data_IF_568715566920
#
_entry.id   IF_568715566920
#
_cell.length_a   1.000
_cell.length_b   1.000
_cell.length_c   1.000
_cell.angle_alpha   90.00
_cell.angle_beta   90.00
_cell.angle_gamma   90.00
#
_symmetry.space_group_name_H-M   'P 1'
#
loop_
_entity.id
_entity.type
_entity.pdbx_description
1 polymer ?
#
# COMPACT_ATOMS: atom_id res chain seq x y z
N UNK A 1 36.31 -26.22 -42.07
CA UNK A 1 35.43 -25.27 -41.51
C UNK A 1 34.13 -25.02 -40.38
N UNK A 2 34.38 -24.55 -39.39
CA UNK A 2 33.61 -24.19 -37.96
C UNK A 2 32.32 -23.70 -38.07
N UNK A 3 31.52 -24.35 -38.02
CA UNK A 3 30.07 -23.98 -37.53
C UNK A 3 29.36 -24.04 -36.15
N UNK A 4 29.83 -22.84 -35.38
CA UNK A 4 29.46 -22.60 -33.81
C UNK A 4 27.64 -22.57 -33.63
N UNK A 5 27.17 -23.96 -32.69
CA UNK A 5 25.66 -23.65 -32.76
C UNK A 5 25.99 -22.90 -31.76
N UNK A 6 24.88 -21.52 -31.89
CA UNK A 6 24.91 -20.82 -31.01
C UNK A 6 23.76 -20.96 -30.14
N UNK A 7 23.77 -21.45 -28.59
CA UNK A 7 22.72 -21.49 -27.61
C UNK A 7 21.70 -20.56 -27.87
N UNK A 8 20.56 -20.96 -28.00
CA UNK A 8 19.39 -19.77 -27.78
C UNK A 8 19.09 -19.37 -26.31
N UNK A 9 19.83 -18.91 -25.69
CA UNK A 9 20.00 -18.38 -24.65
C UNK A 9 18.51 -17.97 -24.38
N UNK A 10 18.00 -17.67 -23.73
CA UNK A 10 17.39 -17.06 -22.35
C UNK A 10 16.39 -16.33 -23.22
N UNK A 11 15.45 -16.48 -23.86
CA UNK A 11 14.15 -15.70 -23.48
C UNK A 11 13.07 -15.11 -22.29
N UNK A 12 14.17 -15.03 -21.19
CA UNK A 12 14.25 -14.90 -20.01
C UNK A 12 14.11 -13.56 -20.24
N UNK A 13 13.46 -12.65 -20.69
CA UNK A 13 13.69 -11.09 -20.77
C UNK A 13 11.49 -10.92 -20.59
N UNK A 14 11.41 -11.13 -19.59
CA UNK A 14 10.93 -9.82 -18.58
C UNK A 14 9.43 -9.16 -18.96
N UNK A 15 8.51 -9.90 -18.81
CA UNK A 15 7.15 -9.27 -19.11
C UNK A 15 7.50 -8.48 -17.48
N UNK A 16 8.11 -7.39 -17.60
CA UNK A 16 7.75 -6.36 -16.61
C UNK A 16 6.42 -5.95 -16.43
N UNK A 17 5.52 -7.20 -15.39
CA UNK A 17 4.15 -6.95 -15.22
C UNK A 17 4.34 -5.84 -13.96
N UNK A 18 4.98 -4.66 -14.15
CA UNK A 18 4.94 -3.46 -13.07
C UNK A 18 5.10 -2.00 -14.06
N UNK A 19 4.56 -2.08 -14.57
CA UNK A 19 4.46 -0.59 -15.68
C UNK A 19 4.05 0.45 -14.88
N UNK A 20 2.94 0.52 -14.14
CA UNK A 20 2.11 1.68 -13.82
C UNK A 20 1.92 2.57 -12.36
N UNK A 21 2.02 1.78 -11.38
CA UNK A 21 2.34 2.30 -9.98
C UNK A 21 3.32 3.19 -9.48
N UNK A 22 4.22 4.08 -10.64
CA UNK A 22 5.17 4.95 -10.42
C UNK A 22 4.72 6.29 -10.03
N UNK A 23 3.36 6.92 -10.25
CA UNK A 23 2.45 7.57 -9.83
C UNK A 23 1.77 7.20 -8.17
N UNK A 24 1.69 6.01 -7.63
CA UNK A 24 1.53 5.95 -6.36
C UNK A 24 3.00 6.05 -5.86
N UNK A 25 4.01 5.70 -6.32
CA UNK A 25 5.44 5.02 -5.67
C UNK A 25 5.75 6.66 -5.76
N UNK A 26 5.71 7.88 -6.14
CA UNK A 26 5.74 8.87 -6.19
C UNK A 26 4.97 9.47 -5.13
N UNK A 27 3.66 9.36 -5.29
CA UNK A 27 2.57 10.12 -4.07
C UNK A 27 2.85 9.48 -3.03
N UNK A 28 3.25 8.18 -2.40
CA UNK A 28 3.77 7.48 -1.03
C UNK A 28 4.78 7.98 -0.98
N UNK A 29 6.07 8.72 -1.85
CA UNK A 29 7.43 8.28 -1.54
C UNK A 29 6.87 10.33 -0.96
N UNK A 30 6.30 11.24 -1.54
CA UNK A 30 6.24 12.20 -0.62
C UNK A 30 5.28 12.08 0.42
N UNK A 31 3.97 11.37 0.42
CA UNK A 31 3.59 11.24 1.83
C UNK A 31 4.38 10.51 3.04
N UNK A 32 5.14 9.74 2.57
CA UNK A 32 6.09 9.06 3.42
C UNK A 32 7.34 10.38 4.30
N UNK A 33 7.38 11.44 3.59
CA UNK A 33 8.06 12.28 4.26
C UNK A 33 7.56 13.36 4.95
N UNK A 34 5.79 13.44 5.14
CA UNK A 34 5.00 14.52 5.30
C UNK A 34 5.03 13.67 6.87
N UNK A 35 5.46 14.97 7.94
CA UNK A 35 5.46 14.48 9.07
C UNK A 35 6.62 13.95 10.14
N UNK A 36 7.28 13.63 9.18
CA UNK A 36 8.57 12.56 9.87
C UNK A 36 9.27 13.30 11.07
N UNK A 37 9.04 12.62 11.90
CA UNK A 37 10.07 13.13 13.48
C UNK A 37 8.68 13.96 14.37
N UNK A 38 7.65 14.28 13.82
CA UNK A 38 7.13 14.88 15.03
C UNK A 38 6.35 14.36 16.00
N UNK A 39 6.59 13.13 16.34
CA UNK A 39 6.08 12.04 17.37
C UNK A 39 4.31 12.08 17.14
N UNK A 40 3.57 12.43 16.59
CA UNK A 40 2.42 12.43 16.01
C UNK A 40 2.38 11.34 14.70
N UNK A 41 0.47 10.61 15.14
CA UNK A 41 0.28 9.73 13.96
C UNK A 41 0.27 10.50 13.17
N UNK A 42 0.35 10.48 11.40
CA UNK A 42 0.21 10.99 10.71
C UNK A 42 -0.87 10.13 9.27
N UNK A 43 -2.37 10.84 9.35
CA UNK A 43 -3.37 10.06 8.43
C UNK A 43 -3.12 10.64 7.42
N UNK A 44 -2.77 9.28 6.71
CA UNK A 44 -3.03 9.92 4.97
C UNK A 44 -4.16 9.17 4.35
N UNK A 45 -5.12 9.81 3.51
CA UNK A 45 -6.17 9.39 2.78
C UNK A 45 -6.07 9.79 1.19
N UNK A 46 -6.00 9.53 0.02
CA UNK A 46 -6.75 10.05 -1.13
C UNK A 46 -8.21 10.35 -1.11
N UNK A 47 -8.44 11.45 -1.12
CA UNK A 47 -9.93 11.67 -1.51
C UNK A 47 -10.21 10.57 -2.59
N UNK A 48 -11.80 10.15 -2.67
CA UNK A 48 -13.08 9.18 -3.32
C UNK A 48 -12.40 9.66 -4.96
N UNK A 49 -12.54 10.69 -5.31
CA UNK A 49 -12.26 11.63 -6.32
C UNK A 49 -10.87 11.60 -6.96
N UNK A 50 -10.31 11.51 -6.07
CA UNK A 50 -8.59 11.20 -6.87
C UNK A 50 -8.73 9.69 -7.21
N UNK A 51 -9.07 8.77 -6.17
CA UNK A 51 -9.00 7.44 -5.98
C UNK A 51 -9.83 7.10 -7.59
N UNK A 52 -10.76 7.75 -7.95
CA UNK A 52 -11.92 7.27 -9.05
C UNK A 52 -11.15 7.66 -10.19
N UNK A 53 -9.98 8.96 -10.51
CA UNK A 53 -9.81 9.43 -11.50
C UNK A 53 -8.29 8.51 -11.60
N UNK A 54 -7.83 7.89 -10.58
CA UNK A 54 -6.43 7.53 -10.94
C UNK A 54 -7.26 5.91 -11.51
N UNK A 55 -7.63 5.34 -10.94
CA UNK A 55 -8.45 3.80 -11.44
C UNK A 55 -8.73 3.90 -12.82
N UNK A 56 -8.87 5.12 -13.91
CA UNK A 56 -8.74 5.29 -15.08
C UNK A 56 -7.52 4.77 -15.92
N UNK A 57 -6.58 4.91 -14.79
CA UNK A 57 -4.91 4.77 -15.33
C UNK A 57 -5.04 3.48 -15.59
N UNK A 58 -4.31 3.03 -17.38
CA UNK A 58 -3.81 1.82 -17.34
C UNK A 58 -2.73 1.32 -16.60
N UNK A 59 -3.38 -0.11 -15.79
CA UNK A 59 -2.79 -0.71 -15.11
C UNK A 59 -2.66 -0.13 -13.21
N UNK A 60 -3.75 0.62 -12.89
CA UNK A 60 -3.90 0.77 -11.88
C UNK A 60 -5.41 0.63 -11.24
N UNK A 61 -5.79 -0.50 -12.22
CA UNK A 61 -7.46 -1.12 -11.91
C UNK A 61 -7.34 -1.65 -10.71
N UNK A 62 -7.02 -2.52 -10.28
CA UNK A 62 -6.30 -3.13 -9.45
C UNK A 62 -5.66 -3.06 -7.53
N UNK A 63 -4.90 -1.93 -7.81
CA UNK A 63 -4.21 -1.10 -6.68
C UNK A 63 -5.31 -0.06 -6.37
N UNK A 64 -6.05 0.14 -7.09
CA UNK A 64 -6.57 1.78 -6.85
C UNK A 64 -7.86 0.97 -5.65
N UNK A 65 -9.01 -0.06 -6.41
CA UNK A 65 -9.76 -1.04 -4.97
C UNK A 65 -9.22 -1.35 -3.76
N UNK A 66 -7.79 -1.90 -3.90
CA UNK A 66 -7.26 -2.21 -2.94
C UNK A 66 -7.14 -1.22 -2.21
N UNK A 67 -6.03 -0.30 -2.71
CA UNK A 67 -6.83 1.18 -1.53
C UNK A 67 -7.43 1.97 -0.80
N UNK A 68 -8.88 2.03 -1.69
CA UNK A 68 -9.60 2.55 -1.17
C UNK A 68 -10.54 1.21 -0.21
N UNK A 69 -10.02 -0.14 -0.33
CA UNK A 69 -10.61 -1.23 0.90
C UNK A 69 -9.60 -0.87 2.13
N UNK A 70 -8.30 -0.52 2.14
CA UNK A 70 -7.21 -0.24 2.73
C UNK A 70 -7.71 0.94 3.75
N UNK A 71 -7.86 2.33 2.95
CA UNK A 71 -8.54 3.46 3.70
C UNK A 71 -9.94 3.09 4.34
N UNK A 72 -10.64 2.17 4.15
CA UNK A 72 -12.16 2.13 4.87
C UNK A 72 -11.78 1.51 5.81
N UNK A 73 -10.71 0.48 5.87
CA UNK A 73 -10.45 -0.13 7.05
C UNK A 73 -9.20 0.54 7.94
N UNK A 74 -8.67 1.28 7.44
CA UNK A 74 -8.15 2.48 8.48
C UNK A 74 -9.19 3.62 9.11
N UNK A 75 -10.14 4.13 8.19
CA UNK A 75 -10.55 5.27 8.89
C UNK A 75 -11.52 4.39 10.08
N UNK A 76 -11.92 2.79 9.69
CA UNK A 76 -12.71 2.05 10.54
C UNK A 76 -11.70 2.24 12.09
N UNK A 77 -10.98 1.31 11.98
CA UNK A 77 -9.39 1.58 12.89
C UNK A 77 -9.49 2.89 13.85
N UNK A 78 -9.64 3.91 13.19
CA UNK A 78 -9.12 5.23 13.23
C UNK A 78 -10.45 5.87 14.15
N UNK A 79 -11.48 5.29 13.90
CA UNK A 79 -13.02 5.86 14.42
C UNK A 79 -13.19 5.23 15.71
N UNK A 80 -12.70 3.86 15.54
CA UNK A 80 -13.02 3.15 16.82
C UNK A 80 -11.88 3.22 18.10
N UNK A 81 -10.14 3.58 18.04
CA UNK A 81 -9.54 4.67 18.43
C UNK A 81 -10.13 5.88 18.75
N UNK A 82 -10.39 6.77 18.20
CA UNK A 82 -11.03 7.87 18.57
C UNK A 82 -12.25 7.56 20.02
N UNK A 83 -12.80 6.43 19.50
CA UNK A 83 -14.44 6.45 20.30
C UNK A 83 -13.59 5.58 21.37
N UNK A 84 -12.11 5.17 21.84
CA UNK A 84 -12.17 3.92 22.56
C UNK A 84 -12.74 3.24 22.74
N UNK A 85 -13.57 2.62 21.53
CA UNK A 85 -13.85 1.19 21.28
C UNK A 85 -13.02 -0.01 20.57
N UNK A 86 -11.71 -0.11 20.85
CA UNK A 86 -10.63 -0.76 20.31
C UNK A 86 -11.12 -2.00 20.18
N UNK A 87 -11.84 -3.21 20.74
CA UNK A 87 -12.19 -4.27 21.02
C UNK A 87 -12.99 -4.64 19.25
N UNK A 88 -13.43 -4.09 18.67
CA UNK A 88 -14.39 -4.50 17.31
C UNK A 88 -13.26 -4.22 15.77
N UNK A 89 -12.10 -4.27 16.25
CA UNK A 89 -11.30 -4.10 14.74
C UNK A 89 -10.34 -5.95 14.79
N UNK A 90 -10.51 -6.06 13.50
CA UNK A 90 -9.51 -6.95 13.50
C UNK A 90 -8.02 -6.65 12.85
N UNK A 91 -7.48 -7.18 13.94
CA UNK A 91 -5.93 -6.69 13.99
C UNK A 91 -4.99 -6.87 12.79
N UNK A 92 -5.50 -7.93 11.95
CA UNK A 92 -4.77 -8.63 10.92
C UNK A 92 -5.28 -8.39 9.81
N UNK A 93 -6.41 -7.57 9.96
CA UNK A 93 -7.22 -7.11 8.22
C UNK A 93 -6.14 -5.76 7.88
N UNK A 94 -5.99 -4.88 8.31
CA UNK A 94 -5.28 -4.13 7.60
C UNK A 94 -4.01 -4.59 7.17
N UNK A 95 -3.24 -5.27 8.01
CA UNK A 95 -1.63 -6.15 7.71
C UNK A 95 -2.12 -6.98 6.22
N UNK A 96 -3.38 -7.85 6.37
CA UNK A 96 -3.21 -8.21 4.97
C UNK A 96 -3.77 -7.63 4.31
N UNK A 97 -4.65 -6.72 4.10
CA UNK A 97 -4.40 -5.84 2.73
C UNK A 97 -3.44 -5.31 2.61
N UNK A 98 -2.80 -4.46 3.29
CA UNK A 98 -1.81 -3.81 2.56
C UNK A 98 -0.71 -4.93 1.91
N UNK A 99 -0.76 -5.85 2.45
CA UNK A 99 0.13 -6.89 1.93
C UNK A 99 -0.37 -7.47 0.67
N UNK A 100 -1.55 -7.30 0.42
CA UNK A 100 -2.05 -7.67 -0.98
C UNK A 100 -1.91 -6.32 -2.08
N UNK A 101 -2.15 -5.46 -1.28
CA UNK A 101 -1.52 -3.82 -2.17
C UNK A 101 -0.22 -4.02 -2.81
N UNK A 102 0.68 -5.07 -2.13
CA UNK A 102 2.09 -4.88 -2.29
C UNK A 102 2.42 -5.43 -3.49
N UNK A 103 1.28 -6.85 -3.67
CA UNK A 103 1.81 -7.67 -4.88
C UNK A 103 0.85 -6.90 -6.06
N UNK A 104 0.57 -5.93 -5.63
CA UNK A 104 -0.15 -4.94 -7.11
C UNK A 104 0.90 -3.92 -7.56
N UNK A 105 1.42 -3.58 -6.44
CA UNK A 105 2.34 -2.22 -6.30
C UNK A 105 4.12 -2.74 -5.74
N UNK A 106 4.58 -3.73 -6.19
CA UNK A 106 5.66 -4.25 -5.66
C UNK A 106 6.95 -3.02 -5.18
N UNK A 107 6.95 -2.02 -5.83
CA UNK A 107 8.14 -1.15 -6.00
C UNK A 107 7.21 0.03 -5.27
N UNK A 108 6.25 0.37 -4.93
CA UNK A 108 5.70 1.15 -3.96
C UNK A 108 6.00 0.77 -2.90
N UNK A 109 6.42 1.49 -2.22
CA UNK A 109 6.43 1.39 -0.30
C UNK A 109 5.56 2.73 0.37
N UNK A 110 4.61 1.66 0.97
CA UNK A 110 3.21 2.04 1.76
C UNK A 110 3.69 2.49 3.27
N UNK A 111 4.74 3.28 3.43
CA UNK A 111 5.05 3.31 4.79
C UNK A 111 3.97 4.16 5.52
N UNK A 112 3.18 5.04 5.06
CA UNK A 112 2.70 5.56 5.47
C UNK A 112 1.13 5.06 6.26
N UNK A 113 0.74 4.36 5.40
CA UNK A 113 -0.22 3.16 6.02
C UNK A 113 0.84 2.03 6.81
N UNK A 114 2.00 1.41 6.89
CA UNK A 114 2.62 0.53 7.86
C UNK A 114 2.75 1.38 9.33
N UNK A 115 3.12 2.42 9.24
CA UNK A 115 3.09 3.55 10.52
C UNK A 115 1.69 3.28 11.02
N UNK A 116 0.61 3.82 10.35
CA UNK A 116 -1.02 4.26 10.79
C UNK A 116 -1.33 2.61 11.54
N UNK A 117 -0.87 1.69 10.63
CA UNK A 117 -1.02 0.41 11.10
C UNK A 117 -0.31 -0.11 12.35
N UNK A 118 0.49 -0.03 12.15
CA UNK A 118 1.90 -0.30 13.60
C UNK A 118 1.01 0.88 14.95
N UNK A 119 1.04 2.05 14.52
CA UNK A 119 0.38 2.88 15.71
C UNK A 119 -0.95 1.90 16.37
N UNK A 120 -1.90 1.81 15.63
CA UNK A 120 -3.19 1.08 15.99
C UNK A 120 -2.56 -0.26 16.91
N UNK A 121 -2.11 -1.09 16.35
CA UNK A 121 -1.37 -2.39 16.81
C UNK A 121 -0.31 -2.18 18.29
N UNK A 122 0.01 -0.99 18.30
CA UNK A 122 0.23 -0.74 19.44
C UNK A 122 -0.33 -0.17 20.59
N UNK A 123 -1.90 0.37 20.47
CA UNK A 123 -2.41 1.09 21.01
C UNK A 123 -3.75 -0.27 21.80
N UNK A 124 -4.36 -1.22 20.81
CA UNK A 124 -4.25 -2.49 21.20
C UNK A 124 -4.01 -3.43 22.33
N UNK A 125 -2.45 -3.75 22.05
CA UNK A 125 -1.76 -4.16 23.35
C UNK A 125 -1.60 -3.79 24.32
N UNK A 126 -1.52 -2.21 24.72
CA UNK A 126 -1.90 -1.49 25.70
C UNK A 126 -2.55 -1.71 26.76
N UNK A 127 -3.74 -2.79 26.72
CA UNK A 127 -4.70 -3.04 27.57
C UNK A 127 -4.36 -4.41 28.27
N UNK A 128 -3.57 -5.27 27.63
CA UNK A 128 -3.52 -6.65 28.50
C UNK A 128 -2.68 -6.39 29.96
#
# INVERSE_FOLDING_TARGET
MKYRFIPFLFLLSYFAKGQPCKLLTQTFAIADTMKKGSGELYVFRFSVKHLDDLQLLPGLEKAVPAIKKLQKTLDEDNSSFKNTVLWQLDEKLADRQLTELRKECPETRFMVFEREIGFYKLKYRAKE
#
